data_IF_604446866760
#
_entry.id   IF_604446866760
#
_cell.length_a   1.000
_cell.length_b   1.000
_cell.length_c   1.000
_cell.angle_alpha   90.00
_cell.angle_beta   90.00
_cell.angle_gamma   90.00
#
_symmetry.space_group_name_H-M   'P 1'
#
loop_
_entity.id
_entity.type
_entity.pdbx_description
1 polymer ?
#
# COMPACT_ATOMS: atom_id res chain seq x y z
N UNK A 1 -24.16 12.72 7.39
CA UNK A 1 -24.04 11.79 8.54
C UNK A 1 -22.72 11.34 7.61
N UNK A 2 -21.90 10.60 8.55
CA UNK A 2 -20.46 9.92 7.84
C UNK A 2 -21.12 8.66 7.18
N UNK A 3 -21.00 8.41 6.10
CA UNK A 3 -21.44 6.45 5.66
C UNK A 3 -19.94 5.89 5.97
N UNK A 4 -20.84 4.07 5.99
CA UNK A 4 -20.03 3.31 6.80
C UNK A 4 -19.95 1.58 6.11
N UNK A 5 -18.37 1.27 5.93
CA UNK A 5 -18.84 0.33 5.71
C UNK A 5 -19.14 -0.77 6.60
N UNK A 6 -20.13 -1.79 6.76
CA UNK A 6 -20.09 -2.89 7.15
C UNK A 6 -19.58 -4.09 6.87
N UNK A 7 -18.93 -4.85 8.07
CA UNK A 7 -18.06 -6.15 7.68
C UNK A 7 -19.21 -7.09 7.63
N UNK A 8 -19.04 -8.33 7.09
CA UNK A 8 -19.75 -9.57 7.78
C UNK A 8 -20.20 -9.78 9.20
N UNK A 9 -19.43 -9.67 9.80
CA UNK A 9 -19.19 -9.91 11.30
C UNK A 9 -20.61 -8.42 12.60
N UNK A 10 -20.94 -7.40 11.17
CA UNK A 10 -21.58 -5.94 11.83
C UNK A 10 -20.57 -4.89 12.09
N UNK A 11 -18.83 -5.36 11.87
CA UNK A 11 -18.49 -3.97 12.57
C UNK A 11 -18.50 -3.09 11.34
N UNK A 12 -18.29 -1.78 11.88
CA UNK A 12 -18.58 -0.37 11.44
C UNK A 12 -17.68 0.11 10.83
N UNK A 13 -16.92 0.67 10.05
CA UNK A 13 -15.51 1.02 9.76
C UNK A 13 -16.15 2.61 8.74
N UNK A 14 -16.13 3.62 9.83
CA UNK A 14 -16.64 5.43 8.87
C UNK A 14 -15.56 5.22 7.15
N UNK A 15 -16.43 5.68 6.81
CA UNK A 15 -15.77 6.11 5.18
C UNK A 15 -15.12 6.97 5.54
N UNK A 16 -13.69 7.39 4.26
CA UNK A 16 -12.99 8.47 4.62
C UNK A 16 -14.08 9.37 3.92
N UNK A 17 -13.38 10.70 4.81
CA UNK A 17 -14.29 11.81 3.94
C UNK A 17 -12.48 12.80 3.45
N UNK A 18 -12.96 13.52 2.69
CA UNK A 18 -11.97 14.55 1.73
C UNK A 18 -10.51 14.85 2.62
N UNK A 19 -10.73 14.87 3.89
CA UNK A 19 -9.64 15.33 4.76
C UNK A 19 -8.65 14.08 5.18
N UNK A 20 -9.26 12.78 5.41
CA UNK A 20 -8.86 11.29 5.40
C UNK A 20 -8.21 11.50 4.11
N UNK A 21 -8.52 11.36 2.94
CA UNK A 21 -7.84 11.29 1.76
C UNK A 21 -6.48 12.19 1.58
N UNK A 22 -6.76 13.76 1.91
CA UNK A 22 -5.76 14.37 1.94
C UNK A 22 -4.29 14.05 2.91
N UNK A 23 -4.46 13.31 4.13
CA UNK A 23 -3.94 12.98 5.07
C UNK A 23 -3.26 11.91 4.12
N UNK A 24 -3.85 10.62 3.97
CA UNK A 24 -3.52 9.42 3.29
C UNK A 24 -2.66 9.58 2.18
N UNK A 25 -2.53 10.46 1.82
CA UNK A 25 -1.81 10.95 0.39
C UNK A 25 -0.52 11.72 0.79
N UNK A 26 -0.66 12.72 1.83
CA UNK A 26 0.82 13.18 2.39
C UNK A 26 1.60 11.71 3.39
N UNK A 27 0.92 10.83 3.92
CA UNK A 27 1.56 9.95 4.16
C UNK A 27 2.19 9.00 3.20
N UNK A 28 1.59 8.64 1.94
CA UNK A 28 1.96 7.95 1.08
C UNK A 28 3.19 8.93 0.16
N UNK A 29 3.39 10.24 0.05
CA UNK A 29 4.46 10.78 -0.36
C UNK A 29 5.42 10.88 0.06
N UNK A 30 5.46 10.42 2.14
CA UNK A 30 6.61 10.47 2.57
C UNK A 30 7.32 9.11 2.50
N UNK A 31 6.63 7.89 2.58
CA UNK A 31 6.81 6.48 2.24
C UNK A 31 7.85 6.07 1.30
N UNK A 32 6.75 7.16 -0.02
CA UNK A 32 8.05 6.94 -1.21
C UNK A 32 8.95 7.46 -1.23
N UNK A 33 9.12 8.91 -0.82
CA UNK A 33 10.20 9.47 -0.43
C UNK A 33 11.41 8.64 0.27
N UNK A 34 11.03 8.05 1.31
CA UNK A 34 12.00 7.48 2.14
C UNK A 34 12.69 6.04 1.21
N UNK A 35 11.88 5.62 0.52
CA UNK A 35 11.99 4.53 -0.24
C UNK A 35 12.53 4.67 -1.39
N UNK A 36 12.56 6.04 -1.79
CA UNK A 36 13.37 6.70 -2.63
C UNK A 36 15.00 6.56 -2.08
N UNK A 37 15.15 6.92 -1.10
CA UNK A 37 16.16 7.77 -0.43
C UNK A 37 17.11 6.43 0.10
N UNK A 38 16.29 4.59 0.35
CA UNK A 38 16.95 4.15 0.46
C UNK A 38 17.26 3.14 -0.64
N UNK A 39 16.97 3.69 -2.11
CA UNK A 39 17.30 3.51 -3.53
C UNK A 39 16.27 2.25 -3.78
N UNK A 40 15.38 2.43 -2.90
CA UNK A 40 14.13 1.10 -3.43
C UNK A 40 12.94 1.49 -4.78
N UNK A 41 12.97 0.58 -6.08
CA UNK A 41 12.18 0.80 -6.83
C UNK A 41 10.24 0.66 -6.42
N UNK A 42 9.89 2.02 -6.27
CA UNK A 42 8.42 2.26 -6.05
C UNK A 42 7.58 1.40 -6.99
N UNK A 43 7.09 0.12 -6.74
CA UNK A 43 5.76 -0.51 -7.42
C UNK A 43 4.31 -0.22 -6.57
N UNK A 44 3.59 -0.16 -7.92
CA UNK A 44 2.09 -0.19 -7.48
C UNK A 44 1.51 -1.29 -8.06
N UNK A 45 0.83 -1.71 -7.34
CA UNK A 45 -0.14 -2.97 -7.97
C UNK A 45 -1.80 -2.57 -8.04
N UNK A 46 -2.46 -2.44 -9.24
CA UNK A 46 -3.69 -2.11 -9.20
C UNK A 46 -4.57 -3.43 -9.28
N UNK A 47 -5.46 -3.45 -8.39
CA UNK A 47 -6.61 -3.98 -8.07
C UNK A 47 -5.59 -5.10 -6.38
N UNK A 48 -6.18 -5.07 -5.51
CA UNK A 48 -5.77 -6.15 -4.30
C UNK A 48 -6.63 -7.46 -4.37
N UNK A 49 -7.27 -7.79 -4.76
CA UNK A 49 -7.85 -9.25 -5.26
C UNK A 49 -6.99 -10.47 -4.90
N UNK A 50 -7.41 -12.13 -5.09
CA UNK A 50 -6.29 -12.87 -4.79
C UNK A 50 -5.32 -12.56 -5.59
N UNK A 51 -5.08 -12.87 -7.08
CA UNK A 51 -3.59 -12.36 -7.31
C UNK A 51 -3.19 -11.05 -7.20
N UNK A 52 -4.01 -9.84 -7.21
CA UNK A 52 -3.09 -8.90 -6.72
C UNK A 52 -2.22 -8.67 -5.96
N UNK A 53 -3.07 -9.53 -4.58
CA UNK A 53 -2.12 -9.10 -3.29
C UNK A 53 -1.30 -10.49 -3.33
N UNK A 54 -0.92 -11.51 -3.65
CA UNK A 54 0.02 -12.48 -3.91
C UNK A 54 0.96 -12.11 -4.74
N UNK A 55 0.91 -11.13 -5.98
CA UNK A 55 1.79 -10.84 -6.67
C UNK A 55 2.58 -9.39 -5.78
N UNK A 56 1.84 -8.62 -4.66
CA UNK A 56 2.29 -7.65 -4.03
C UNK A 56 3.24 -8.40 -3.50
N UNK A 57 2.44 -9.47 -2.68
CA UNK A 57 3.87 -9.99 -1.21
C UNK A 57 5.11 -10.50 -2.11
N UNK A 58 5.13 -11.48 -3.57
CA UNK A 58 6.16 -11.61 -4.04
C UNK A 58 7.00 -10.70 -4.45
N UNK A 59 6.47 -8.94 -4.89
CA UNK A 59 7.14 -8.39 -5.64
C UNK A 59 8.56 -7.51 -4.25
N UNK A 60 7.61 -7.63 -3.24
CA UNK A 60 7.98 -7.40 -1.79
C UNK A 60 8.63 -8.04 -1.53
N UNK A 61 8.84 -9.47 -1.35
CA UNK A 61 9.63 -10.38 -0.77
C UNK A 61 11.33 -10.59 -1.61
N UNK A 62 11.00 -9.50 -3.05
CA UNK A 62 11.98 -9.80 -3.71
C UNK A 62 13.34 -9.14 -3.45
N UNK A 63 14.92 -10.12 -3.25
CA UNK A 63 16.06 -9.06 -2.72
C UNK A 63 16.91 -9.18 -4.09
N UNK A 64 17.68 -8.38 -3.66
CA UNK A 64 19.01 -8.33 -4.86
C UNK A 64 20.00 -9.43 -4.31
N UNK A 65 20.68 -9.96 -5.35
CA UNK A 65 21.55 -11.09 -5.47
C UNK A 65 22.22 -11.14 -4.71
N UNK A 66 23.07 -9.77 -5.00
CA UNK A 66 24.54 -9.82 -4.45
C UNK A 66 24.29 -9.79 -2.75
N UNK A 67 23.47 -8.70 -2.33
CA UNK A 67 23.59 -7.71 -1.00
C UNK A 67 22.37 -9.23 -0.17
N UNK A 68 21.67 -9.70 -0.77
CA UNK A 68 20.41 -9.97 -0.01
C UNK A 68 19.39 -9.34 0.68
N UNK A 69 19.39 -7.93 0.17
CA UNK A 69 18.31 -6.36 0.59
C UNK A 69 17.09 -6.70 -0.34
N UNK A 70 16.24 -6.28 0.14
CA UNK A 70 14.71 -5.68 -0.35
C UNK A 70 15.19 -4.64 -1.26
N UNK A 71 14.65 -4.77 -2.42
CA UNK A 71 15.35 -3.69 -3.64
C UNK A 71 13.61 -2.47 -3.36
N UNK A 72 12.43 -3.42 -3.21
CA UNK A 72 11.09 -2.90 -3.83
C UNK A 72 10.32 -1.92 -2.67
N UNK A 73 9.55 -1.00 -3.14
CA UNK A 73 8.83 -0.67 -1.96
C UNK A 73 7.11 -0.82 -2.80
N UNK A 74 6.37 -1.99 -2.18
CA UNK A 74 4.94 -2.18 -3.29
C UNK A 74 3.71 -1.63 -2.61
N UNK A 75 3.10 -1.26 -3.40
CA UNK A 75 1.16 -0.03 -2.81
C UNK A 75 0.45 -0.95 -3.30
N UNK A 76 -0.24 -1.45 -2.87
CA UNK A 76 -1.81 -1.83 -3.42
C UNK A 76 -2.46 -0.92 -3.43
N UNK A 77 -3.26 -0.49 -4.69
CA UNK A 77 -3.91 0.05 -4.74
C UNK A 77 -5.63 -0.07 -5.49
N UNK A 78 -6.58 0.07 -4.99
CA UNK A 78 -7.78 -0.42 -5.01
C UNK A 78 -9.27 0.00 -5.53
#
# INVERSE_FOLDING_TARGET
MAEYSVSPAGEKFPLPDRAAYEAELKRLEGLVAEARAQGQEVVVVMGLGFVGAVMAAIVADTTDPKTGKPGKFVIGCQ
#
